data_IF_289245419074
#
_entry.id   IF_289245419074
#
_cell.length_a   1.000
_cell.length_b   1.000
_cell.length_c   1.000
_cell.angle_alpha   90.00
_cell.angle_beta   90.00
_cell.angle_gamma   90.00
#
_symmetry.space_group_name_H-M   'P 1'
#
loop_
_entity.id
_entity.type
_entity.pdbx_description
1 polymer ?
#
# COMPACT_ATOMS: atom_id res chain seq x y z
N UNK A 1 -1.40 -16.41 -4.87
CA UNK A 1 -2.42 -16.75 -4.21
C UNK A 1 -3.82 -15.87 -4.45
N UNK A 2 -4.90 -16.52 -4.63
CA UNK A 2 -6.43 -16.08 -5.29
C UNK A 2 -6.64 -16.00 -3.57
N UNK A 3 -7.89 -14.98 -3.44
CA UNK A 3 -8.86 -15.53 -2.11
C UNK A 3 -9.75 -16.62 -2.18
N UNK A 4 -9.87 -16.76 -3.53
CA UNK A 4 -10.96 -18.05 -3.24
C UNK A 4 -10.49 -19.34 -3.50
N UNK A 5 -9.45 -19.62 -3.90
CA UNK A 5 -8.28 -20.76 -3.56
C UNK A 5 -7.75 -21.04 -2.03
N UNK A 6 -7.80 -20.14 -1.48
CA UNK A 6 -7.28 -20.10 0.06
C UNK A 6 -9.20 -20.67 0.77
N UNK A 7 -9.97 -20.08 0.01
CA UNK A 7 -11.33 -20.49 0.85
C UNK A 7 -11.45 -21.55 0.33
N UNK A 8 -11.45 -22.08 -0.74
CA UNK A 8 -11.72 -23.65 -1.36
C UNK A 8 -11.23 -24.47 -0.45
N UNK A 9 -9.45 -24.63 -0.48
CA UNK A 9 -8.47 -25.33 0.54
C UNK A 9 -9.29 -25.12 2.14
N UNK A 10 -9.37 -23.94 2.90
CA UNK A 10 -9.46 -24.18 4.07
C UNK A 10 -11.28 -24.04 4.22
N UNK A 11 -12.05 -24.66 2.73
CA UNK A 11 -13.33 -25.04 2.63
C UNK A 11 -14.42 -23.36 3.07
N UNK A 12 -14.09 -22.55 4.31
CA UNK A 12 -14.89 -21.24 4.28
C UNK A 12 -14.03 -20.29 4.79
N UNK A 13 -14.85 -18.75 5.02
CA UNK A 13 -14.20 -17.88 5.07
C UNK A 13 -13.56 -18.29 6.69
N UNK A 14 -14.33 -18.34 7.66
CA UNK A 14 -14.23 -18.48 8.63
C UNK A 14 -13.23 -19.04 9.39
N UNK A 15 -13.03 -20.56 8.61
CA UNK A 15 -12.18 -21.19 9.01
C UNK A 15 -10.55 -20.53 8.58
N UNK A 16 -10.45 -19.71 7.54
CA UNK A 16 -9.65 -19.12 6.76
C UNK A 16 -8.85 -17.89 7.89
N UNK A 17 -10.11 -17.21 8.24
CA UNK A 17 -9.97 -16.16 9.75
C UNK A 17 -9.22 -16.93 10.70
N UNK A 18 -10.04 -18.25 11.37
CA UNK A 18 -9.68 -18.58 12.65
C UNK A 18 -8.28 -19.32 12.35
N UNK A 19 -7.90 -19.74 11.16
CA UNK A 19 -6.22 -20.23 10.88
C UNK A 19 -5.20 -18.90 10.92
N UNK A 20 -5.52 -17.86 10.99
CA UNK A 20 -4.71 -16.81 10.98
C UNK A 20 -4.83 -15.74 12.56
N UNK A 21 -5.96 -16.30 12.97
CA UNK A 21 -6.19 -15.34 13.85
C UNK A 21 -6.64 -14.29 13.94
N UNK A 22 -7.52 -13.95 13.04
CA UNK A 22 -8.16 -12.47 12.25
C UNK A 22 -9.76 -12.54 12.12
N UNK A 23 -10.37 -11.38 12.09
CA UNK A 23 -11.61 -11.20 12.30
C UNK A 23 -11.90 -11.70 10.75
N UNK A 24 -13.64 -12.72 10.32
CA UNK A 24 -13.47 -12.40 9.32
C UNK A 24 -13.88 -11.44 8.11
N UNK A 25 -14.24 -10.66 8.94
CA UNK A 25 -14.27 -9.35 8.17
C UNK A 25 -13.19 -8.81 7.27
N UNK A 26 -11.92 -9.34 8.02
CA UNK A 26 -10.52 -8.99 7.42
C UNK A 26 -10.55 -9.80 6.33
N UNK A 27 -10.61 -10.92 5.87
CA UNK A 27 -11.01 -12.09 5.14
C UNK A 27 -11.58 -11.09 3.86
N UNK A 28 -13.06 -10.86 4.40
CA UNK A 28 -14.12 -10.27 3.10
C UNK A 28 -13.21 -9.20 2.58
N UNK A 29 -12.55 -8.05 3.18
CA UNK A 29 -11.77 -7.32 2.75
C UNK A 29 -10.72 -7.61 2.02
N UNK A 30 -10.27 -8.91 1.70
CA UNK A 30 -8.81 -9.09 0.99
C UNK A 30 -9.16 -8.52 -0.45
N UNK A 31 -10.72 -8.51 -1.04
CA UNK A 31 -10.93 -8.49 -2.53
C UNK A 31 -10.69 -9.82 -2.85
N UNK A 32 -10.16 -10.03 -4.15
CA UNK A 32 -9.74 -10.89 -5.17
C UNK A 32 -8.44 -11.68 -5.12
N UNK A 33 -7.49 -11.21 -4.43
CA UNK A 33 -6.35 -11.45 -4.44
C UNK A 33 -5.98 -11.22 -2.66
N UNK A 34 -4.94 -12.55 -2.03
CA UNK A 34 -4.64 -12.28 -0.39
C UNK A 34 -3.57 -10.97 -0.28
N UNK A 35 -3.21 -10.69 0.66
CA UNK A 35 -2.12 -9.29 0.81
C UNK A 35 -1.30 -10.48 0.99
N UNK A 36 0.18 -10.08 0.98
CA UNK A 36 1.13 -10.13 0.57
C UNK A 36 1.61 -11.36 2.22
N UNK A 37 1.61 -10.35 3.00
CA UNK A 37 2.00 -11.25 4.46
C UNK A 37 1.17 -11.98 4.93
N UNK A 38 -0.21 -12.12 4.44
CA UNK A 38 -1.11 -13.33 4.89
C UNK A 38 -1.22 -14.39 4.01
N UNK A 39 -0.78 -14.00 2.59
CA UNK A 39 -0.81 -15.15 2.02
C UNK A 39 0.47 -15.82 1.93
N UNK A 40 2.01 -15.69 2.57
CA UNK A 40 2.90 -16.08 3.28
C UNK A 40 2.77 -16.93 4.38
N UNK A 41 1.92 -16.58 5.82
CA UNK A 41 1.51 -17.03 6.33
C UNK A 41 0.58 -18.43 5.90
N UNK A 42 -0.23 -18.25 5.63
CA UNK A 42 -0.90 -19.25 4.74
C UNK A 42 -0.25 -20.05 4.02
N UNK A 43 0.95 -19.73 3.45
CA UNK A 43 1.30 -21.00 3.03
C UNK A 43 2.43 -21.95 4.02
N UNK A 44 2.26 -21.02 4.81
CA UNK A 44 3.46 -22.03 5.94
C UNK A 44 2.69 -22.79 7.22
N UNK A 45 1.23 -22.28 7.27
CA UNK A 45 0.64 -23.16 7.68
C UNK A 45 -0.36 -24.04 7.09
N UNK A 46 -0.14 -24.44 5.80
CA UNK A 46 -0.63 -25.17 4.59
C UNK A 46 0.61 -26.26 4.59
N UNK A 47 1.77 -25.96 5.13
CA UNK A 47 2.68 -26.89 4.78
C UNK A 47 3.52 -26.42 3.19
N UNK A 48 3.31 -25.62 2.79
CA UNK A 48 3.10 -25.41 1.27
C UNK A 48 2.16 -25.95 -0.05
N UNK A 49 1.04 -26.14 1.00
CA UNK A 49 -0.16 -26.58 -0.16
C UNK A 49 -0.71 -25.98 -1.06
N UNK A 50 -0.67 -24.34 -0.46
CA UNK A 50 -0.73 -22.88 -1.01
C UNK A 50 0.34 -22.06 -1.13
N UNK A 51 0.59 -22.18 -2.70
CA UNK A 51 1.57 -21.35 -3.31
C UNK A 51 1.26 -20.01 -3.00
N UNK A 52 2.03 -19.31 -2.48
CA UNK A 52 1.84 -17.73 -2.63
C UNK A 52 3.11 -17.01 -3.92
N UNK A 53 2.76 -17.05 -4.92
CA UNK A 53 3.75 -16.24 -6.03
C UNK A 53 3.31 -14.64 -5.78
N UNK A 54 5.36 -14.29 -5.26
CA UNK A 54 5.83 -13.39 -4.52
C UNK A 54 5.32 -11.99 -6.17
N UNK A 55 5.91 -12.70 -6.98
CA UNK A 55 5.76 -12.07 -8.50
C UNK A 55 4.22 -11.42 -8.80
N UNK A 56 2.95 -11.77 -7.77
CA UNK A 56 1.90 -11.20 -8.04
C UNK A 56 2.44 -9.72 -7.08
N UNK A 57 2.88 -9.61 -6.77
CA UNK A 57 2.87 -8.49 -5.60
C UNK A 57 4.23 -7.41 -5.87
N UNK A 58 5.09 -7.71 -6.99
CA UNK A 58 6.52 -7.02 -7.51
C UNK A 58 5.29 -5.91 -8.22
N UNK A 59 5.48 -5.48 -6.89
CA UNK A 59 5.02 -3.69 -7.75
C UNK A 59 5.90 -3.20 -8.84
N UNK A 60 5.48 -2.98 -9.89
CA UNK A 60 6.10 -2.82 -11.34
C UNK A 60 7.35 -1.70 -11.51
N UNK A 61 8.16 -1.64 -11.44
CA UNK A 61 9.03 -0.55 -11.22
C UNK A 61 8.73 0.66 -11.16
N UNK A 62 8.77 1.65 -10.41
CA UNK A 62 8.66 3.45 -10.35
C UNK A 62 8.71 4.11 -12.08
N UNK A 63 7.81 3.30 -12.47
CA UNK A 63 8.06 4.46 -14.03
C UNK A 63 7.13 5.88 -14.13
N UNK A 64 7.48 6.51 -13.26
CA UNK A 64 6.53 7.74 -13.34
C UNK A 64 7.70 8.39 -13.06
N UNK A 65 8.62 9.25 -14.12
CA UNK A 65 8.60 10.55 -14.62
C UNK A 65 9.47 11.55 -13.00
N UNK A 66 10.58 11.63 -13.04
CA UNK A 66 11.43 12.81 -13.55
C UNK A 66 10.60 13.49 -14.22
N UNK A 67 9.90 14.42 -13.43
CA UNK A 67 8.89 15.62 -13.42
C UNK A 67 9.06 16.86 -12.78
N UNK A 68 10.38 17.63 -13.43
CA UNK A 68 10.35 19.09 -13.07
C UNK A 68 10.07 19.52 -11.28
N UNK A 69 11.14 19.76 -11.23
CA UNK A 69 11.35 21.20 -10.17
C UNK A 69 11.40 22.54 -11.43
N UNK A 70 10.35 22.84 -11.68
CA UNK A 70 10.42 24.56 -12.41
C UNK A 70 11.54 25.14 -11.00
N UNK A 71 13.04 25.38 -11.80
CA UNK A 71 13.64 26.83 -11.87
C UNK A 71 12.82 27.72 -11.99
N UNK A 72 12.34 28.75 -11.37
CA UNK A 72 11.65 29.83 -11.92
C UNK A 72 11.22 30.81 -10.62
N UNK A 73 11.81 31.87 -9.97
CA UNK A 73 12.54 32.88 -10.59
C UNK A 73 12.86 33.85 -9.67
N UNK A 74 14.78 34.47 -9.66
CA UNK A 74 14.52 35.08 -9.36
C UNK A 74 13.60 36.28 -9.57
N UNK A 75 13.11 36.97 -9.18
CA UNK A 75 12.45 38.58 -8.86
C UNK A 75 12.68 39.14 -7.92
N UNK A 76 14.19 39.71 -8.20
CA UNK A 76 14.57 41.20 -7.65
C UNK A 76 13.43 42.39 -8.41
N UNK A 77 12.76 42.57 -7.59
CA UNK A 77 12.07 44.22 -7.67
C UNK A 77 12.71 44.89 -6.21
N UNK A 78 13.46 45.69 -6.44
CA UNK A 78 13.70 47.09 -5.33
C UNK A 78 12.24 47.68 -5.31
N UNK A 79 11.98 47.85 -4.36
CA UNK A 79 10.79 49.20 -4.12
C UNK A 79 11.22 49.61 -2.80
N UNK A 80 12.26 50.45 -2.63
CA UNK A 80 12.39 51.60 -1.33
C UNK A 80 10.87 52.26 -1.30
N UNK A 81 10.40 52.15 -0.08
CA UNK A 81 9.61 53.33 -0.11
C UNK A 81 9.60 53.61 1.61
N UNK A 82 10.30 54.94 2.16
CA UNK A 82 10.43 55.99 2.98
C UNK A 82 9.14 56.24 3.94
N UNK A 83 9.15 55.76 5.10
CA UNK A 83 8.20 56.68 5.74
C UNK A 83 8.42 56.09 7.19
N UNK A 84 9.09 55.92 7.80
CA UNK A 84 8.64 57.34 9.21
C UNK A 84 7.09 57.15 9.69
N UNK A 85 7.25 56.75 11.24
CA UNK A 85 6.46 57.57 12.15
C UNK A 85 6.36 57.06 13.40
N UNK A 86 7.34 57.77 14.34
CA UNK A 86 6.88 58.32 15.52
C UNK A 86 6.27 57.62 16.61
N UNK A 87 6.74 57.58 17.88
CA UNK A 87 5.55 57.58 18.82
C UNK A 87 4.63 56.59 19.05
N UNK A 88 5.07 55.79 20.21
CA UNK A 88 4.92 56.15 21.86
C UNK A 88 5.36 54.65 22.58
#
# INVERSE_FOLDING_TARGET
MKTQDAVAFFGTKAKVARALDVSQVAVTRWGAIVPKGRALELEKLTDGALKCDLNLYKNRSRKNKRGAHPSLAHTEDGQSDSSEMSMR
#
